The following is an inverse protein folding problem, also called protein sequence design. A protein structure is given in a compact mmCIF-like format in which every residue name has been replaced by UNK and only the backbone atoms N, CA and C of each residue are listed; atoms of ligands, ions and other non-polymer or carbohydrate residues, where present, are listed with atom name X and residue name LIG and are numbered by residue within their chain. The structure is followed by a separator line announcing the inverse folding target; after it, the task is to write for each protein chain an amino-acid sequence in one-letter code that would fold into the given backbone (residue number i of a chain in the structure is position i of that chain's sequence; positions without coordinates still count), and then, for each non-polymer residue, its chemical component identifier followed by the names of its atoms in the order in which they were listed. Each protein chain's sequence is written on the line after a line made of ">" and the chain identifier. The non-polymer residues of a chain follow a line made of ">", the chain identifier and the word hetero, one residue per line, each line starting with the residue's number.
data_IF_654731548342
#
_entry.id   IF_654731548342
#
_cell.length_a   1.000
_cell.length_b   1.000
_cell.length_c   1.000
_cell.angle_alpha   90.00
_cell.angle_beta   90.00
_cell.angle_gamma   90.00
#
_symmetry.space_group_name_H-M   'P 1'
#
loop_
_entity.id
_entity.type
_entity.pdbx_description
1 polymer ?
#
# COMPACT_ATOMS: atom_id res chain seq x y z
N UNK A 1 -34.01 29.01 43.13
CA UNK A 1 -33.24 27.99 42.18
C UNK A 1 -32.13 27.75 41.85
N UNK A 2 -31.48 26.39 42.00
CA UNK A 2 -30.61 26.36 41.78
C UNK A 2 -30.33 25.31 40.45
N UNK A 3 -29.81 26.40 39.61
CA UNK A 3 -29.35 25.93 38.00
C UNK A 3 -27.86 25.41 38.04
N UNK A 4 -28.53 23.97 38.19
CA UNK A 4 -27.00 22.48 38.02
C UNK A 4 -26.41 22.61 36.75
N UNK A 5 -25.61 23.39 36.52
CA UNK A 5 -25.05 23.18 34.66
C UNK A 5 -23.96 21.89 34.76
N UNK A 6 -24.90 20.96 34.28
CA UNK A 6 -23.91 19.63 34.23
C UNK A 6 -23.18 19.37 32.99
N UNK A 7 -21.44 20.25 33.38
CA UNK A 7 -20.72 20.09 32.10
C UNK A 7 -20.48 18.72 31.86
N UNK A 8 -20.89 18.08 30.37
CA UNK A 8 -20.00 17.05 30.23
C UNK A 8 -18.92 16.91 29.37
N UNK A 9 -18.32 16.12 30.05
CA UNK A 9 -16.46 15.98 29.36
C UNK A 9 -16.97 15.37 28.74
N UNK A 10 -17.09 15.64 27.31
CA UNK A 10 -17.07 14.64 26.53
C UNK A 10 -15.28 14.43 26.38
N UNK A 11 -14.85 13.10 26.75
CA UNK A 11 -13.60 12.68 26.88
C UNK A 11 -13.26 12.58 25.06
N UNK A 12 -12.35 13.27 24.51
CA UNK A 12 -11.77 12.81 23.19
C UNK A 12 -10.61 12.06 23.37
N UNK A 13 -11.47 10.87 23.42
CA UNK A 13 -10.32 9.73 23.37
C UNK A 13 -9.22 10.42 22.79
N UNK A 14 -7.91 10.32 22.65
CA UNK A 14 -6.79 10.56 22.21
C UNK A 14 -6.77 8.84 21.17
N UNK A 15 -7.81 8.77 20.02
CA UNK A 15 -7.00 7.70 19.02
C UNK A 15 -5.94 8.25 18.79
N UNK A 16 -4.66 7.26 19.46
CA UNK A 16 -3.42 7.20 19.40
C UNK A 16 -2.82 6.65 17.89
N UNK A 17 -2.71 7.08 16.65
CA UNK A 17 -2.65 6.59 15.46
C UNK A 17 -0.90 6.44 15.23
N UNK A 18 -0.78 4.59 14.81
CA UNK A 18 0.55 4.33 15.22
C UNK A 18 0.55 4.70 13.26
N UNK A 19 2.29 4.60 13.11
CA UNK A 19 2.83 4.85 11.84
C UNK A 19 3.28 3.80 11.07
N UNK A 20 2.32 2.95 10.70
CA UNK A 20 2.70 1.30 9.98
C UNK A 20 3.58 1.78 8.81
N UNK A 21 4.79 1.12 8.68
CA UNK A 21 5.48 1.22 7.48
C UNK A 21 5.97 -0.17 6.85
N UNK A 22 6.22 -0.10 5.36
CA UNK A 22 6.74 -1.06 4.65
C UNK A 22 7.46 -0.79 3.82
N UNK A 23 8.61 -1.94 3.55
CA UNK A 23 9.31 -1.65 2.84
C UNK A 23 9.37 -2.82 1.68
N UNK A 24 9.10 -2.29 0.28
CA UNK A 24 9.17 -3.57 -0.33
C UNK A 24 10.24 -3.31 -1.49
N UNK A 25 10.93 -4.95 -1.74
CA UNK A 25 12.19 -4.92 -2.90
C UNK A 25 11.59 -5.51 -3.94
N UNK A 26 11.70 -5.16 -5.42
CA UNK A 26 11.29 -6.21 -6.42
C UNK A 26 11.63 -5.53 -7.76
N UNK A 27 11.23 -6.39 -8.47
CA UNK A 27 11.81 -6.27 -9.91
C UNK A 27 10.16 -5.88 -11.25
N UNK A 28 10.47 -5.59 -11.85
CA UNK A 28 9.64 -4.82 -12.96
C UNK A 28 9.92 -6.01 -13.99
N UNK A 29 8.71 -6.31 -14.44
CA UNK A 29 8.27 -6.98 -16.04
C UNK A 29 7.77 -6.35 -17.02
N UNK A 30 8.35 -5.67 -17.72
CA UNK A 30 7.10 -5.48 -19.09
C UNK A 30 6.31 -6.14 -19.77
N UNK A 31 5.33 -6.47 -20.08
CA UNK A 31 4.57 -7.58 -20.56
C UNK A 31 4.35 -6.87 -21.90
N UNK A 32 3.72 -5.72 -21.77
CA UNK A 32 3.18 -5.14 -23.22
C UNK A 32 3.44 -3.61 -23.07
N UNK A 33 3.85 -3.19 -24.26
CA UNK A 33 4.16 -1.78 -24.33
C UNK A 33 3.45 -1.25 -26.22
N UNK A 34 2.79 -0.19 -26.04
CA UNK A 34 2.06 0.58 -26.94
C UNK A 34 2.50 1.56 -27.38
N UNK A 35 3.30 2.65 -28.40
CA UNK A 35 3.18 3.76 -28.48
C UNK A 35 1.69 4.09 -28.94
N UNK A 36 0.98 5.29 -28.90
CA UNK A 36 -0.52 5.44 -29.01
C UNK A 36 -0.53 6.45 -30.08
N UNK A 37 0.80 7.39 -29.71
CA UNK A 37 0.99 8.61 -30.60
C UNK A 37 3.05 8.69 -29.93
N UNK A 38 2.84 10.59 -30.77
CA UNK A 38 4.10 10.23 -30.76
C UNK A 38 4.60 10.41 -29.25
N UNK A 39 3.91 11.16 -28.91
CA UNK A 39 3.90 11.82 -26.96
C UNK A 39 3.50 10.83 -26.19
N UNK A 40 2.65 9.89 -26.65
CA UNK A 40 1.67 8.90 -25.42
C UNK A 40 2.16 7.24 -25.35
N UNK A 41 2.18 6.62 -24.42
CA UNK A 41 3.34 5.62 -24.27
C UNK A 41 1.91 4.73 -23.38
N UNK A 42 1.71 3.20 -23.64
CA UNK A 42 0.85 2.51 -22.80
C UNK A 42 1.65 1.57 -22.59
N UNK A 43 1.72 1.15 -20.97
CA UNK A 43 2.24 -0.16 -20.37
C UNK A 43 1.76 -1.02 -19.20
N UNK A 44 1.79 -2.55 -19.65
CA UNK A 44 0.99 -3.27 -18.87
C UNK A 44 2.84 -3.97 -18.13
N UNK A 45 3.08 -3.78 -16.72
CA UNK A 45 4.04 -4.95 -16.28
C UNK A 45 3.59 -5.35 -15.47
N UNK A 46 4.28 -6.62 -14.21
CA UNK A 46 4.16 -6.88 -13.22
C UNK A 46 5.60 -6.36 -11.99
N UNK A 47 5.12 -6.37 -11.43
CA UNK A 47 6.04 -6.05 -10.17
C UNK A 47 6.62 -7.01 -9.08
N UNK A 48 7.33 -7.94 -8.94
CA UNK A 48 7.21 -9.19 -7.79
C UNK A 48 8.86 -9.05 -7.06
N UNK A 49 8.56 -9.66 -5.67
CA UNK A 49 9.88 -8.99 -4.54
C UNK A 49 9.59 -9.82 -3.06
N UNK A 50 9.84 -9.03 -2.18
CA UNK A 50 10.27 -9.33 -0.87
C UNK A 50 9.63 -8.44 -0.24
N UNK A 51 9.16 -8.00 1.14
CA UNK A 51 8.68 -7.20 1.81
C UNK A 51 9.10 -7.10 2.96
N UNK A 52 9.30 -5.82 3.95
CA UNK A 52 9.61 -6.34 5.37
C UNK A 52 8.55 -4.95 6.02
N UNK A 53 8.02 -4.74 7.18
CA UNK A 53 7.45 -4.23 8.01
C UNK A 53 8.08 -3.99 9.04
N UNK A 54 7.79 -2.30 9.85
CA UNK A 54 8.24 -2.15 11.33
C UNK A 54 7.90 -2.85 12.25
N UNK A 55 6.70 -4.25 11.97
CA UNK A 55 6.43 -4.71 12.94
C UNK A 55 6.99 -6.20 13.16
N UNK A 56 8.17 -6.14 12.11
CA UNK A 56 8.83 -7.59 12.14
C UNK A 56 8.21 -8.68 11.39
N UNK A 57 7.40 -8.20 10.59
CA UNK A 57 6.54 -9.39 9.52
C UNK A 57 7.31 -8.92 8.25
N UNK A 58 7.45 -9.70 7.72
CA UNK A 58 8.11 -9.82 6.19
C UNK A 58 7.48 -10.80 5.26
N UNK A 59 7.40 -11.07 3.97
CA UNK A 59 7.20 -11.89 2.94
C UNK A 59 7.40 -11.31 1.56
N UNK A 60 6.31 -11.94 0.23
CA UNK A 60 6.69 -11.74 -0.69
C UNK A 60 5.46 -11.14 -1.19
N UNK A 61 5.14 -10.19 -2.45
CA UNK A 61 4.60 -9.20 -3.29
C UNK A 61 4.57 -9.65 -4.32
N UNK A 62 3.62 -9.65 -5.11
CA UNK A 62 3.65 -9.12 -6.32
C UNK A 62 2.09 -8.39 -7.23
N UNK A 63 2.21 -7.49 -8.43
CA UNK A 63 1.63 -6.77 -8.85
C UNK A 63 1.36 -6.91 -9.67
N UNK A 64 0.35 -6.61 -10.58
CA UNK A 64 -0.24 -6.14 -11.90
C UNK A 64 -0.91 -4.67 -12.31
N UNK A 65 -0.30 -3.86 -13.30
CA UNK A 65 -0.63 -3.02 -13.21
C UNK A 65 -0.44 -2.65 -14.65
N UNK A 66 -1.10 -1.30 -15.01
CA UNK A 66 -1.24 -0.85 -16.44
C UNK A 66 -1.09 0.51 -16.31
N UNK A 67 0.09 1.20 -17.02
CA UNK A 67 0.37 2.67 -16.73
C UNK A 67 0.42 3.70 -18.21
N UNK A 68 -0.30 4.31 -18.38
CA UNK A 68 -0.66 5.38 -19.62
C UNK A 68 0.77 6.70 -19.29
N UNK A 69 1.67 7.01 -20.00
CA UNK A 69 2.28 8.20 -20.02
C UNK A 69 1.86 8.94 -20.92
N UNK A 70 2.37 10.33 -20.91
CA UNK A 70 2.19 11.49 -21.82
C UNK A 70 3.41 12.44 -21.64
N UNK A 71 4.40 12.34 -22.84
CA UNK A 71 6.03 13.22 -22.30
C UNK A 71 6.71 12.78 -21.25
N UNK A 72 6.69 11.09 -21.35
CA UNK A 72 7.27 10.72 -20.03
C UNK A 72 6.98 10.81 -18.56
N UNK A 73 5.79 11.45 -18.60
CA UNK A 73 4.73 11.78 -17.13
C UNK A 73 4.00 10.69 -17.11
N UNK A 74 3.74 10.13 -16.04
CA UNK A 74 2.57 9.25 -15.69
C UNK A 74 1.19 10.37 -15.45
N UNK A 75 0.47 10.04 -16.51
CA UNK A 75 -1.21 9.98 -16.51
C UNK A 75 -2.26 9.62 -15.52
N UNK A 76 -1.52 8.23 -15.42
CA UNK A 76 -2.26 7.06 -14.85
C UNK A 76 -1.58 6.14 -14.42
N UNK A 77 -1.94 5.54 -13.48
CA UNK A 77 -1.44 3.85 -13.14
C UNK A 77 -1.97 3.48 -11.98
N UNK A 78 -2.81 2.20 -12.47
CA UNK A 78 -3.10 1.75 -11.59
C UNK A 78 -2.92 0.10 -11.46
N UNK A 79 -2.73 -0.82 -10.42
CA UNK A 79 -2.61 -2.37 -10.15
C UNK A 79 -3.56 -2.53 -9.83
N UNK A 80 -3.11 -4.13 -9.24
CA UNK A 80 -3.71 -4.78 -7.92
C UNK A 80 -2.48 -5.61 -7.53
N UNK A 81 -2.16 -5.66 -6.46
CA UNK A 81 -1.42 -6.67 -5.67
C UNK A 81 -1.81 -7.89 -4.82
N UNK A 82 -0.65 -8.50 -4.45
CA UNK A 82 -0.96 -9.49 -3.32
C UNK A 82 0.64 -9.41 -2.17
N UNK A 83 -0.10 -9.33 -0.76
CA UNK A 83 1.00 -9.81 -0.17
C UNK A 83 0.83 -10.37 0.65
N UNK A 84 1.61 -11.84 0.83
CA UNK A 84 1.54 -13.25 1.30
C UNK A 84 2.96 -13.25 2.62
N UNK A 85 2.14 -13.13 3.88
CA UNK A 85 3.18 -12.82 4.88
C UNK A 85 3.92 -14.63 5.08
N UNK A 86 4.61 -14.06 5.64
CA UNK A 86 5.18 -15.66 6.28
C UNK A 86 5.05 -16.70 7.04
N UNK A 87 3.16 -16.33 7.46
CA UNK A 87 2.55 -17.49 8.20
C UNK A 87 1.30 -17.86 7.28
N UNK A 88 1.21 -17.40 5.42
CA UNK A 88 0.43 -17.46 4.27
C UNK A 88 -1.00 -16.88 4.47
N UNK A 89 -0.77 -15.72 5.32
CA UNK A 89 -1.89 -14.86 5.99
C UNK A 89 -1.53 -13.86 4.52
N UNK A 90 -2.64 -13.25 3.44
CA UNK A 90 -2.66 -12.46 2.70
C UNK A 90 -3.15 -11.29 2.59
N UNK A 91 -3.29 -10.32 2.02
CA UNK A 91 -3.80 -8.97 1.45
C UNK A 91 -3.55 -8.70 0.12
N UNK A 92 -4.93 -8.45 -0.52
CA UNK A 92 -5.10 -7.87 -1.88
C UNK A 92 -5.44 -5.94 -1.25
N UNK A 93 -4.04 -5.94 -2.44
CA UNK A 93 -4.16 -4.01 -2.75
C UNK A 93 -4.87 -3.84 -4.07
N UNK A 94 -5.02 -2.45 -3.66
CA UNK A 94 -5.56 -1.49 -5.22
C UNK A 94 -4.73 -0.45 -4.75
N UNK A 95 -3.88 -0.40 -5.47
CA UNK A 95 -2.89 0.90 -6.10
C UNK A 95 -3.09 1.97 -7.19
N UNK A 96 -2.76 3.59 -7.14
CA UNK A 96 -2.93 4.28 -8.14
C UNK A 96 -2.35 5.26 -8.27
N UNK A 97 -1.27 6.16 -9.28
CA UNK A 97 -0.80 7.50 -9.17
C UNK A 97 -1.01 8.17 -10.12
N UNK A 98 -0.99 9.46 -10.08
CA UNK A 98 -1.23 10.21 -11.27
C UNK A 98 -0.49 11.28 -11.56
N UNK A 99 -0.02 12.01 -12.52
CA UNK A 99 0.43 12.97 -12.88
C UNK A 99 2.39 13.28 -12.39
N UNK A 100 2.51 12.30 -12.34
CA UNK A 100 4.31 12.67 -11.67
C UNK A 100 5.12 12.06 -12.55
N UNK A 101 6.48 12.01 -12.81
CA UNK A 101 7.13 11.37 -13.04
C UNK A 101 7.05 9.54 -12.90
N UNK A 102 8.10 9.13 -14.12
CA UNK A 102 7.63 8.06 -14.43
C UNK A 102 8.68 7.07 -13.24
N UNK A 103 9.75 7.35 -12.90
CA UNK A 103 11.23 6.67 -12.19
C UNK A 103 10.75 6.87 -10.76
N UNK A 104 9.95 7.96 -10.56
CA UNK A 104 10.02 8.62 -9.27
C UNK A 104 8.62 9.17 -9.23
N UNK A 105 7.86 8.85 -7.95
CA UNK A 105 6.82 9.19 -7.15
C UNK A 105 6.01 8.65 -6.42
N UNK A 106 5.11 9.41 -5.96
CA UNK A 106 4.05 9.29 -4.85
C UNK A 106 2.71 8.55 -5.05
N UNK A 107 2.29 7.55 -4.53
CA UNK A 107 0.79 7.33 -5.01
C UNK A 107 0.15 7.03 -3.54
N UNK A 108 -0.94 5.90 -3.77
CA UNK A 108 -2.13 5.71 -2.77
C UNK A 108 -1.70 4.02 -3.01
N UNK A 109 -2.52 2.88 -2.06
CA UNK A 109 -2.73 1.88 -2.27
C UNK A 109 -3.64 1.82 -0.93
N UNK A 110 -4.72 0.81 -1.11
CA UNK A 110 -5.88 0.98 -0.27
C UNK A 110 -5.77 -0.68 -0.13
N UNK A 111 -6.17 -1.32 0.25
CA UNK A 111 -6.30 -3.00 0.95
C UNK A 111 -7.84 -3.03 0.61
N UNK A 112 -7.96 -3.89 -0.08
CA UNK A 112 -9.02 -4.26 -0.84
C UNK A 112 -10.21 -5.56 -0.84
N UNK A 113 -9.03 -6.44 -0.52
CA UNK A 113 -9.23 -7.68 0.30
C UNK A 113 -8.09 -8.36 1.16
N UNK A 114 -8.50 -9.38 2.07
CA UNK A 114 -7.94 -10.05 2.89
C UNK A 114 -8.29 -11.67 3.26
N UNK A 115 -7.32 -12.64 3.84
CA UNK A 115 -7.55 -13.99 4.50
C UNK A 115 -8.05 -13.29 5.85
N UNK A 116 -9.21 -14.30 5.96
CA UNK A 116 -10.28 -14.04 7.43
C UNK A 116 -9.56 -13.25 8.41
N UNK A 117 -8.09 -13.17 8.78
CA UNK A 117 -7.48 -13.19 9.86
C UNK A 117 -7.72 -11.49 10.15
N UNK A 118 -7.31 -11.23 8.65
CA UNK A 118 -6.82 -9.84 8.03
C UNK A 118 -7.94 -9.01 7.39
N UNK A 119 -9.15 -9.35 7.40
CA UNK A 119 -10.11 -8.37 7.33
C UNK A 119 -10.53 -7.38 7.76
N UNK A 120 -10.39 -7.30 9.05
CA UNK A 120 -10.95 -5.62 9.47
C UNK A 120 -9.67 -5.01 8.92
N UNK A 121 -7.87 -5.27 8.16
CA UNK A 121 -7.48 -4.50 7.56
C UNK A 121 -8.14 -3.77 6.04
N UNK A 122 -9.00 -4.34 5.65
CA UNK A 122 -9.83 -4.11 4.55
C UNK A 122 -10.36 -2.66 4.96
N UNK A 123 -10.14 -1.44 3.61
CA UNK A 123 -10.15 -0.25 3.75
C UNK A 123 -8.91 0.49 4.05
N UNK A 124 -7.92 -0.42 4.67
CA UNK A 124 -6.74 0.95 4.91
C UNK A 124 -6.23 0.95 4.11
N UNK A 125 -5.86 2.29 4.18
CA UNK A 125 -4.99 3.19 2.96
C UNK A 125 -3.71 3.55 3.62
N UNK A 126 -2.83 3.35 2.64
CA UNK A 126 -1.40 4.30 2.89
C UNK A 126 -1.07 5.31 1.66
N UNK A 127 0.02 5.58 1.97
CA UNK A 127 1.07 6.43 0.74
C UNK A 127 2.07 5.59 0.87
N UNK A 128 2.19 5.46 -0.64
CA UNK A 128 3.90 5.10 -1.14
C UNK A 128 4.20 6.06 -2.07
N UNK A 129 5.70 5.59 -1.55
CA UNK A 129 6.91 6.19 -2.55
C UNK A 129 7.61 5.01 -3.35
N UNK A 130 7.66 5.89 -4.53
CA UNK A 130 8.77 4.28 -5.39
C UNK A 130 9.45 4.90 -5.96
N UNK A 131 11.44 4.43 -6.00
CA UNK A 131 12.04 4.37 -7.20
C UNK A 131 12.03 3.20 -7.93
N UNK A 132 12.33 3.69 -9.30
CA UNK A 132 12.87 2.43 -10.19
C UNK A 132 14.53 2.81 -10.38
N UNK A 133 15.25 1.64 -10.18
CA UNK A 133 16.45 1.56 -10.83
C UNK A 133 16.56 0.88 -11.85
N UNK A 134 16.81 0.68 -13.24
CA UNK A 134 16.41 -0.07 -13.99
C UNK A 134 15.08 -1.09 -13.91
N UNK A 135 15.49 -2.18 -13.62
CA UNK A 135 14.36 -3.52 -13.50
C UNK A 135 14.01 -3.03 -11.95
N UNK A 136 14.62 -2.26 -11.22
CA UNK A 136 14.64 -3.10 -9.83
C UNK A 136 13.42 -1.77 -9.39
N UNK A 137 12.94 -2.29 -8.44
CA UNK A 137 11.63 -0.79 -7.57
C UNK A 137 12.04 -1.22 -6.10
N UNK A 138 11.73 -0.21 -5.76
CA UNK A 138 11.71 0.26 -4.17
C UNK A 138 10.89 0.83 -3.55
N UNK A 139 9.84 0.61 -2.65
CA UNK A 139 8.69 1.20 -2.47
C UNK A 139 9.02 1.33 -0.43
N UNK A 140 8.67 2.50 -0.41
CA UNK A 140 8.25 2.75 1.01
C UNK A 140 7.01 2.91 1.50
N UNK A 141 5.86 2.18 1.85
CA UNK A 141 4.56 2.32 2.35
C UNK A 141 4.22 2.95 3.63
N UNK A 142 3.53 3.96 3.84
CA UNK A 142 3.51 4.67 4.85
C UNK A 142 1.68 4.97 5.22
N UNK A 143 1.16 4.18 6.38
CA UNK A 143 -0.02 4.19 6.83
C UNK A 143 -0.46 4.50 7.92
N UNK A 144 -1.50 5.41 8.60
CA UNK A 144 -1.53 6.20 9.61
C UNK A 144 -2.60 5.00 10.19
N UNK A 145 -2.37 3.86 11.09
CA UNK A 145 -3.56 3.03 11.72
C UNK A 145 -3.86 2.74 13.13
N UNK A 146 -4.80 2.58 13.56
CA UNK A 146 -5.69 2.51 14.84
C UNK A 146 -4.44 1.09 15.64
N UNK A 147 -4.50 1.69 17.35
CA UNK A 147 -4.04 0.63 17.74
C UNK A 147 -4.70 -1.24 17.26
N UNK A 148 -6.15 -1.11 17.00
CA UNK A 148 -6.81 -2.55 17.06
C UNK A 148 -6.16 -2.72 15.56
N UNK A 149 -5.44 -1.95 14.68
CA UNK A 149 -5.24 -2.61 13.58
C UNK A 149 -3.69 -3.47 13.97
N UNK A 150 -3.19 -2.20 14.34
CA UNK A 150 -1.98 -2.55 15.13
C UNK A 150 -1.16 -4.20 15.24
N UNK A 151 -2.37 -4.31 16.49
CA UNK A 151 -2.65 -5.52 17.36
C UNK A 151 -2.39 -6.82 16.66
N UNK A 152 -3.21 -6.09 15.44
CA UNK A 152 -3.96 -7.45 14.52
C UNK A 152 -2.43 -7.72 13.64
N UNK A 153 -1.70 -6.65 13.18
CA UNK A 153 -0.27 -6.82 12.20
C UNK A 153 0.73 -7.47 13.44
N UNK A 154 0.87 -7.07 14.52
CA UNK A 154 1.88 -7.60 15.28
C UNK A 154 1.75 -9.05 15.49
N UNK A 155 0.14 -9.73 15.26
CA UNK A 155 -0.23 -10.94 15.78
C UNK A 155 0.13 -11.49 14.64
N UNK A 156 0.54 -10.85 13.88
CA UNK A 156 1.05 -12.44 12.18
C UNK A 156 2.19 -13.46 12.83
N UNK A 157 3.23 -12.54 13.01
CA UNK A 157 3.91 -13.41 13.65
C UNK A 157 4.25 -14.70 14.87
N UNK A 158 3.09 -14.01 15.25
CA UNK A 158 2.96 -15.14 16.59
C UNK A 158 1.87 -16.12 15.84
N UNK A 159 1.32 -16.31 14.92
CA UNK A 159 0.69 -17.53 14.69
C UNK A 159 1.51 -18.11 13.86
N UNK A 160 1.50 -19.10 14.67
CA UNK A 160 1.98 -20.61 13.80
C UNK A 160 1.19 -21.07 13.10
N UNK A 161 1.02 -21.49 11.94
CA UNK A 161 0.10 -23.05 11.35
C UNK A 161 -0.61 -23.89 12.03
#
# INVERSE_FOLDING_TARGET
>A
LILILTVLFISCGNISAFDYMVELHGKRKIIKSYHISEDKKYLNFILEGTFTDNLGNYGVWDNASILTLQNNNVINLQGYGKSTYQNNQFMYTKGFRNKQEQQTGVGKIEVVNASNFLKPLIGMSCTYAVNFYLDNAYFIQKCKITNKKKKILTSIAKRKE
#
